data_IF_722818303913
#
_entry.id   IF_722818303913
#
_cell.length_a   1.000
_cell.length_b   1.000
_cell.length_c   1.000
_cell.angle_alpha   90.00
_cell.angle_beta   90.00
_cell.angle_gamma   90.00
#
_symmetry.space_group_name_H-M   'P 1'
#
loop_
_entity.id
_entity.type
_entity.pdbx_description
1 polymer ?
#
# COMPACT_ATOMS: atom_id res chain seq x y z
N UNK A 1 -8.76 -33.24 -20.25
CA UNK A 1 -9.47 -31.84 -20.10
C UNK A 1 -9.35 -30.56 -19.46
N UNK A 2 -7.66 -29.96 -19.36
CA UNK A 2 -7.10 -28.96 -18.55
C UNK A 2 -7.76 -27.45 -18.64
N UNK A 3 -8.38 -27.17 -17.89
CA UNK A 3 -9.47 -26.14 -18.20
C UNK A 3 -9.02 -25.49 -17.03
N UNK A 4 -8.38 -23.93 -17.15
CA UNK A 4 -8.16 -22.70 -16.36
C UNK A 4 -9.06 -22.61 -14.94
N UNK A 5 -7.89 -22.37 -13.92
CA UNK A 5 -7.84 -22.34 -12.87
C UNK A 5 -6.90 -21.30 -12.33
N UNK A 6 -6.73 -20.53 -13.30
CA UNK A 6 -5.87 -18.97 -13.09
C UNK A 6 -6.71 -18.24 -13.02
N UNK A 7 -8.46 -18.36 -13.43
CA UNK A 7 -8.70 -16.75 -13.12
C UNK A 7 -10.13 -16.94 -11.80
N UNK A 8 -9.19 -17.64 -10.75
CA UNK A 8 -9.91 -18.16 -9.41
C UNK A 8 -9.12 -17.05 -8.39
N UNK A 9 -7.91 -16.72 -8.53
CA UNK A 9 -6.75 -16.26 -7.40
C UNK A 9 -6.93 -15.02 -7.78
N UNK A 10 -8.19 -13.77 -8.23
CA UNK A 10 -7.50 -12.31 -8.60
C UNK A 10 -8.25 -11.74 -7.19
N UNK A 11 -8.48 -12.29 -6.22
CA UNK A 11 -9.23 -11.69 -4.96
C UNK A 11 -8.22 -11.74 -3.58
N UNK A 12 -8.21 -10.32 -3.74
CA UNK A 12 -7.52 -10.10 -2.12
C UNK A 12 -6.03 -9.01 -2.00
N UNK A 13 -5.58 -8.34 -2.60
CA UNK A 13 -5.05 -7.04 -2.68
C UNK A 13 -5.31 -5.96 -1.46
N UNK A 14 -6.21 -6.66 -0.49
CA UNK A 14 -6.57 -5.62 0.44
C UNK A 14 -4.77 -5.79 1.49
N UNK A 15 -3.72 -4.91 1.45
CA UNK A 15 -3.03 -4.05 2.45
C UNK A 15 -3.30 -4.64 3.65
N UNK A 16 -2.39 -5.94 4.17
CA UNK A 16 -1.89 -6.20 5.23
C UNK A 16 -0.65 -5.97 4.73
N UNK A 17 0.08 -4.49 5.25
CA UNK A 17 1.48 -4.20 5.15
C UNK A 17 1.86 -5.12 6.46
N UNK A 18 2.76 -5.62 6.32
CA UNK A 18 3.66 -6.42 7.06
C UNK A 18 4.63 -4.63 8.45
N UNK A 19 4.32 -5.36 9.07
CA UNK A 19 5.27 -4.77 10.22
C UNK A 19 7.03 -5.13 10.28
N UNK A 20 7.40 -3.53 9.46
CA UNK A 20 8.83 -3.70 10.02
C UNK A 20 8.86 -3.64 11.29
N UNK A 21 9.42 -4.22 12.00
CA UNK A 21 10.11 -3.77 13.50
C UNK A 21 11.21 -3.27 13.15
N UNK A 22 11.46 -2.09 13.66
CA UNK A 22 12.49 -1.26 13.06
C UNK A 22 13.45 -0.90 14.86
N UNK A 23 13.42 -1.49 15.79
CA UNK A 23 14.02 -1.54 17.14
C UNK A 23 15.55 -1.19 16.62
N UNK A 24 15.58 0.16 16.77
CA UNK A 24 17.05 0.45 16.61
C UNK A 24 17.16 2.23 17.10
N UNK A 25 16.19 2.38 18.41
CA UNK A 25 16.65 3.37 18.75
C UNK A 25 15.85 3.58 20.27
N UNK A 26 16.70 2.26 21.53
CA UNK A 26 16.90 2.74 22.65
C UNK A 26 18.27 3.39 23.13
N UNK A 27 17.98 4.66 23.32
CA UNK A 27 19.04 5.39 24.33
C UNK A 27 18.83 5.72 25.62
N UNK A 28 19.33 4.98 26.15
CA UNK A 28 20.26 5.18 27.63
C UNK A 28 19.05 6.22 28.72
N UNK A 29 18.69 6.30 29.74
CA UNK A 29 19.11 6.16 31.13
C UNK A 29 18.14 5.94 31.93
N UNK A 30 17.87 5.40 33.57
CA UNK A 30 17.27 5.91 34.86
C UNK A 30 16.19 4.76 35.30
N UNK A 31 16.73 3.97 35.77
CA UNK A 31 17.06 3.32 37.49
C UNK A 31 15.25 3.71 38.15
N UNK A 32 14.31 2.70 38.79
CA UNK A 32 14.83 2.36 40.13
C UNK A 32 13.18 0.88 40.44
N UNK A 33 13.84 -0.16 40.88
CA UNK A 33 13.37 -0.69 42.04
C UNK A 33 11.83 -0.92 41.92
N UNK A 34 11.45 -2.47 41.66
CA UNK A 34 10.48 -3.54 42.33
C UNK A 34 9.57 -3.18 43.19
N UNK A 35 8.19 -4.02 42.77
CA UNK A 35 7.75 -4.75 43.96
C UNK A 35 6.33 -5.93 43.25
N UNK A 36 6.36 -7.19 43.63
CA UNK A 36 5.74 -7.88 43.27
C UNK A 36 3.51 -8.03 43.72
N UNK A 37 3.24 -8.26 42.85
CA UNK A 37 1.79 -8.38 43.44
C UNK A 37 0.69 -8.58 42.42
N UNK A 38 0.38 -10.60 42.16
CA UNK A 38 -0.40 -11.00 41.12
C UNK A 38 -1.81 -11.14 41.56
N UNK A 39 -2.69 -10.38 41.15
CA UNK A 39 -4.15 -11.29 41.02
C UNK A 39 -4.90 -10.51 39.46
N UNK A 40 -5.30 -11.63 38.93
CA UNK A 40 -5.91 -11.49 37.76
C UNK A 40 -7.26 -11.09 38.07
N UNK A 41 -7.76 -9.77 36.86
CA UNK A 41 -8.60 -9.77 36.72
C UNK A 41 -9.02 -9.18 35.55
N UNK A 42 -9.87 -9.45 34.38
CA UNK A 42 -10.35 -9.58 33.49
C UNK A 42 -10.04 -7.45 33.13
N UNK A 43 -9.96 -6.79 31.77
CA UNK A 43 -9.44 -5.78 31.69
C UNK A 43 -10.07 -5.85 30.14
N UNK A 44 -11.13 -6.18 29.37
CA UNK A 44 -11.23 -5.25 28.11
C UNK A 44 -11.87 -3.51 28.63
N UNK A 45 -10.73 -2.95 27.84
CA UNK A 45 -11.10 -1.48 28.07
C UNK A 45 -9.65 -0.88 28.42
N UNK A 46 -9.37 0.05 27.69
CA UNK A 46 -8.32 0.70 28.03
C UNK A 46 -7.46 1.12 26.81
N UNK A 47 -7.86 1.66 25.97
CA UNK A 47 -7.07 2.78 24.74
C UNK A 47 -7.62 3.52 24.07
N UNK A 48 -8.00 4.35 25.37
CA UNK A 48 -8.70 5.95 25.66
C UNK A 48 -7.73 6.93 25.84
N UNK A 49 -7.02 7.79 24.48
CA UNK A 49 -6.76 8.88 24.68
C UNK A 49 -5.13 9.09 24.76
N UNK A 50 -4.58 8.54 23.51
CA UNK A 50 -3.97 10.39 22.91
C UNK A 50 -4.83 10.75 22.17
N UNK A 51 -5.37 11.85 22.16
CA UNK A 51 -6.17 12.82 20.96
C UNK A 51 -4.61 13.16 20.08
N UNK A 52 -3.98 12.78 19.28
CA UNK A 52 -3.89 12.97 18.27
C UNK A 52 -4.51 13.63 17.67
N UNK A 53 -4.28 15.23 18.23
CA UNK A 53 -4.77 15.93 17.02
C UNK A 53 -4.14 15.93 16.20
N UNK A 54 -5.65 15.16 14.89
CA UNK A 54 -5.80 15.84 13.37
C UNK A 54 -4.61 16.99 13.28
N UNK A 55 -3.94 17.05 12.32
CA UNK A 55 -3.58 18.68 11.89
C UNK A 55 -4.70 18.88 10.89
N UNK A 56 -5.23 19.91 11.61
CA UNK A 56 -6.16 20.63 10.40
C UNK A 56 -5.36 21.11 9.40
N UNK A 57 -5.63 20.12 8.05
CA UNK A 57 -4.72 20.54 7.10
C UNK A 57 -5.76 21.74 6.06
N UNK A 58 -5.63 22.71 5.53
CA UNK A 58 -6.61 23.43 5.10
C UNK A 58 -6.24 22.91 3.56
N UNK A 59 -7.60 22.73 3.52
CA UNK A 59 -7.78 22.22 1.62
C UNK A 59 -7.42 23.34 0.99
N UNK A 60 -7.13 23.52 -0.38
CA UNK A 60 -6.86 24.23 -1.44
C UNK A 60 -8.35 24.26 -2.38
N UNK A 61 -8.19 25.28 -2.92
CA UNK A 61 -9.64 25.89 -3.12
C UNK A 61 -9.41 24.93 -4.99
N UNK A 62 -10.72 23.81 -5.18
CA UNK A 62 -10.39 23.04 -6.35
C UNK A 62 -10.04 23.52 -7.24
N UNK A 63 -9.93 24.31 -8.20
CA UNK A 63 -10.29 24.31 -9.49
C UNK A 63 -8.59 25.00 -9.69
N UNK A 64 -8.15 25.56 -8.28
CA UNK A 64 -6.78 26.30 -8.48
C UNK A 64 -5.61 25.17 -8.83
N UNK A 65 -4.73 25.20 -9.77
CA UNK A 65 -3.98 24.25 -10.50
C UNK A 65 -2.37 24.98 -9.05
N UNK A 66 -2.60 23.21 -8.44
CA UNK A 66 -1.31 22.94 -7.42
C UNK A 66 0.08 23.10 -7.96
N UNK A 67 -0.02 21.99 -9.49
CA UNK A 67 1.62 21.54 -9.85
C UNK A 67 1.29 21.59 -11.50
N UNK A 68 1.79 21.65 -12.29
CA UNK A 68 2.02 21.29 -13.57
C UNK A 68 3.50 20.21 -13.81
N UNK A 69 3.27 19.47 -14.32
CA UNK A 69 3.83 18.50 -15.39
C UNK A 69 3.87 18.11 -16.36
N UNK A 70 4.94 18.71 -17.46
CA UNK A 70 4.98 18.94 -18.73
C UNK A 70 3.98 19.09 -19.20
N UNK A 71 3.53 20.83 -18.60
CA UNK A 71 2.40 21.31 -19.24
C UNK A 71 1.04 21.01 -18.47
N UNK A 72 1.02 19.76 -18.20
CA UNK A 72 -0.06 19.35 -17.75
C UNK A 72 -0.53 19.60 -16.39
N UNK A 73 -1.95 20.61 -15.62
CA UNK A 73 -1.92 20.65 -14.61
C UNK A 73 -3.06 20.13 -13.84
N UNK A 74 -2.58 19.32 -12.56
CA UNK A 74 -3.06 19.25 -11.48
C UNK A 74 -3.18 20.09 -10.44
N UNK A 75 -4.76 19.70 -10.71
CA UNK A 75 -5.91 20.70 -9.69
C UNK A 75 -6.44 20.73 -8.24
N UNK A 76 -6.67 21.44 -7.77
CA UNK A 76 -6.72 21.70 -6.06
C UNK A 76 -7.77 20.81 -5.63
N UNK A 77 -8.81 19.89 -6.28
CA UNK A 77 -9.40 18.93 -6.17
C UNK A 77 -8.76 17.84 -5.91
N UNK A 78 -7.61 16.74 -7.01
CA UNK A 78 -6.79 15.89 -7.02
C UNK A 78 -5.83 15.99 -5.52
N UNK A 79 -5.33 17.35 -5.68
CA UNK A 79 -4.93 17.19 -4.72
C UNK A 79 -5.66 17.45 -2.83
N UNK A 80 -6.86 17.60 -2.77
CA UNK A 80 -7.69 17.54 -1.62
C UNK A 80 -7.65 15.92 -1.30
N UNK A 81 -8.41 15.75 -2.37
CA UNK A 81 -8.77 14.02 -2.35
C UNK A 81 -7.50 13.21 -1.81
N UNK A 82 -6.13 13.36 -2.58
CA UNK A 82 -5.19 12.51 -2.37
C UNK A 82 -4.06 13.31 -0.68
N UNK A 83 -5.05 14.23 -0.05
CA UNK A 83 -4.51 14.66 1.16
C UNK A 83 -5.51 13.96 1.99
N UNK A 84 -6.60 13.63 1.89
CA UNK A 84 -7.55 12.64 2.80
C UNK A 84 -6.85 11.50 2.91
N UNK A 85 -6.74 11.05 1.77
CA UNK A 85 -6.22 9.89 1.81
C UNK A 85 -4.71 9.46 2.07
N UNK A 86 -3.85 10.20 2.36
CA UNK A 86 -2.55 10.46 3.31
C UNK A 86 -2.54 10.75 4.23
N UNK A 87 -3.42 11.49 5.09
CA UNK A 87 -4.29 11.75 6.53
C UNK A 87 -4.43 10.66 7.26
N UNK A 88 -5.55 9.83 6.30
CA UNK A 88 -5.93 9.12 6.56
C UNK A 88 -5.16 7.66 6.98
N UNK A 89 -3.90 7.40 5.82
CA UNK A 89 -3.11 5.77 6.17
C UNK A 89 -1.99 6.82 7.08
N UNK A 90 -1.75 8.09 7.71
CA UNK A 90 -0.70 8.64 8.59
C UNK A 90 -0.91 8.58 10.05
N UNK A 91 -2.79 8.35 9.94
CA UNK A 91 -3.10 8.29 11.22
C UNK A 91 -3.38 6.89 11.22
N UNK A 92 -3.60 6.04 10.98
CA UNK A 92 -3.40 4.65 11.05
C UNK A 92 -1.82 4.18 11.18
N UNK A 93 -1.02 4.76 11.10
CA UNK A 93 0.36 3.99 11.32
C UNK A 93 0.72 5.18 11.99
N UNK A 94 -0.18 6.26 13.05
CA UNK A 94 0.49 6.80 14.10
C UNK A 94 1.34 7.84 13.38
N UNK A 95 1.25 8.46 12.49
CA UNK A 95 2.30 9.50 11.85
C UNK A 95 1.88 10.73 11.49
N UNK A 96 0.57 10.93 12.07
CA UNK A 96 -0.28 12.39 12.16
C UNK A 96 -0.05 13.39 12.29
N UNK A 97 1.60 14.04 12.90
CA UNK A 97 1.76 14.51 13.56
C UNK A 97 2.07 16.36 12.96
N UNK A 98 2.54 15.84 11.50
CA UNK A 98 3.28 17.00 10.53
C UNK A 98 2.61 17.48 9.53
N UNK A 99 1.74 18.45 9.51
CA UNK A 99 1.24 18.71 8.57
C UNK A 99 1.44 19.41 6.96
N UNK A 100 3.30 19.58 7.54
CA UNK A 100 3.67 19.80 6.17
C UNK A 100 4.42 18.90 5.16
N UNK A 101 4.78 17.99 6.05
CA UNK A 101 5.76 17.01 5.75
C UNK A 101 4.63 16.22 5.19
N UNK A 102 3.27 16.09 5.51
CA UNK A 102 1.73 15.59 4.91
C UNK A 102 1.63 16.29 3.50
N UNK A 103 1.75 17.53 3.61
CA UNK A 103 1.27 18.04 2.22
C UNK A 103 2.60 18.08 1.38
N UNK A 104 3.83 18.27 1.70
CA UNK A 104 4.71 17.80 1.02
C UNK A 104 4.71 16.46 0.22
N UNK A 105 4.38 15.34 1.18
CA UNK A 105 4.34 14.09 0.69
C UNK A 105 3.14 13.81 -0.85
N UNK A 106 1.54 14.60 -0.48
CA UNK A 106 0.31 14.69 -1.32
C UNK A 106 1.07 15.17 -2.19
N UNK A 107 1.72 16.43 -2.39
CA UNK A 107 2.18 17.02 -3.63
C UNK A 107 3.15 16.34 -4.63
N UNK A 108 3.82 15.31 -3.63
CA UNK A 108 4.84 14.73 -4.62
C UNK A 108 4.14 13.00 -5.31
N UNK A 109 3.19 12.79 -4.68
CA UNK A 109 2.60 11.25 -5.34
C UNK A 109 1.79 11.85 -6.15
N UNK A 110 1.23 12.65 -6.54
CA UNK A 110 0.72 13.27 -7.50
C UNK A 110 1.46 13.88 -8.68
N UNK A 111 2.36 14.50 -8.23
CA UNK A 111 3.71 14.64 -9.42
C UNK A 111 4.19 13.04 -9.97
N UNK A 112 4.43 12.66 -9.09
CA UNK A 112 4.69 11.01 -9.29
C UNK A 112 3.84 10.10 -9.91
N UNK A 113 2.28 9.94 -9.75
CA UNK A 113 1.20 9.64 -10.74
C UNK A 113 1.24 10.22 -11.91
N UNK A 114 1.50 11.80 -12.15
CA UNK A 114 1.14 11.84 -13.35
C UNK A 114 2.41 12.27 -14.16
N UNK A 115 3.69 11.85 -13.92
CA UNK A 115 4.17 11.52 -14.31
C UNK A 115 3.97 9.84 -15.08
N UNK A 116 4.03 9.04 -14.55
CA UNK A 116 3.84 7.74 -14.67
C UNK A 116 2.80 7.79 -15.70
N UNK A 117 1.64 8.36 -15.64
CA UNK A 117 0.83 8.40 -16.36
C UNK A 117 0.64 8.86 -17.89
N UNK A 118 1.74 9.89 -17.78
CA UNK A 118 1.82 10.15 -18.74
C UNK A 118 2.92 9.15 -19.97
N UNK A 119 4.18 9.01 -18.98
CA UNK A 119 4.78 7.56 -19.59
C UNK A 119 3.73 6.47 -20.31
N UNK A 120 2.89 6.08 -19.13
CA UNK A 120 2.11 4.93 -19.62
C UNK A 120 0.96 5.27 -21.20
N UNK A 121 0.77 6.52 -21.09
CA UNK A 121 -0.15 7.14 -22.32
C UNK A 121 0.48 7.33 -23.70
N UNK A 122 1.90 7.87 -22.98
CA UNK A 122 3.16 8.03 -24.75
C UNK A 122 3.25 7.11 -25.37
N UNK A 123 3.81 5.86 -24.48
CA UNK A 123 3.77 4.42 -24.70
C UNK A 123 2.52 3.56 -25.55
N UNK A 124 1.27 4.42 -25.45
CA UNK A 124 0.15 3.70 -25.74
C UNK A 124 -0.84 2.63 -25.52
N UNK A 125 -0.23 2.46 -24.08
CA UNK A 125 -0.86 1.69 -22.76
C UNK A 125 -2.47 2.10 -22.39
N UNK A 126 -3.28 1.93 -23.23
CA UNK A 126 -4.58 2.16 -22.87
C UNK A 126 -5.59 0.79 -22.42
N UNK A 127 -6.90 1.16 -21.68
CA UNK A 127 -7.87 0.33 -21.34
C UNK A 127 -8.67 0.49 -22.05
N UNK A 128 -9.53 -0.57 -22.36
CA UNK A 128 -10.90 -0.44 -23.01
C UNK A 128 -12.14 -0.88 -22.17
N UNK A 129 -13.19 0.26 -22.46
CA UNK A 129 -14.31 -0.02 -22.06
C UNK A 129 -14.51 -1.48 -21.31
N UNK A 130 -14.79 -2.16 -22.57
CA UNK A 130 -14.86 -3.54 -21.48
C UNK A 130 -14.15 -3.88 -20.69
N UNK A 131 -13.17 -4.06 -20.56
CA UNK A 131 -12.08 -4.44 -20.02
C UNK A 131 -12.36 -3.54 -18.07
N UNK A 132 -12.95 -2.45 -18.48
CA UNK A 132 -13.05 -1.72 -17.49
C UNK A 132 -14.24 -2.59 -16.93
N UNK A 133 -15.42 -2.91 -17.62
CA UNK A 133 -16.68 -3.06 -16.92
C UNK A 133 -16.02 -4.90 -16.62
N UNK A 134 -15.31 -5.97 -17.20
CA UNK A 134 -15.02 -6.98 -16.43
C UNK A 134 -14.65 -6.75 -15.35
N UNK A 135 -13.68 -5.73 -15.52
CA UNK A 135 -12.94 -5.86 -13.66
C UNK A 135 -14.15 -4.71 -12.90
N UNK A 136 -15.00 -4.18 -13.22
CA UNK A 136 -16.07 -3.87 -12.45
C UNK A 136 -16.84 -5.23 -11.83
N UNK A 137 -17.34 -5.99 -12.68
CA UNK A 137 -17.73 -7.16 -12.71
C UNK A 137 -17.25 -8.37 -11.44
N UNK A 138 -15.78 -8.09 -11.83
CA UNK A 138 -14.82 -8.77 -10.49
C UNK A 138 -15.46 -8.23 -9.32
N UNK A 139 -14.54 -6.91 -9.46
CA UNK A 139 -15.13 -5.95 -8.14
C UNK A 139 -16.45 -6.62 -7.34
N UNK A 140 -17.35 -6.75 -8.34
CA UNK A 140 -18.88 -6.65 -7.79
C UNK A 140 -19.35 -8.28 -7.21
N UNK A 141 -18.57 -9.29 -7.80
CA UNK A 141 -18.40 -10.43 -7.47
C UNK A 141 -17.51 -10.61 -5.33
N UNK A 142 -16.70 -9.65 -5.33
CA UNK A 142 -16.84 -9.71 -3.94
C UNK A 142 -17.63 -9.51 -2.68
N UNK A 143 -18.63 -8.71 -3.40
CA UNK A 143 -19.52 -8.31 -2.75
C UNK A 143 -20.91 -9.30 -2.65
N UNK A 144 -21.49 -9.69 -1.11
CA UNK A 144 -22.76 -10.03 -1.10
C UNK A 144 -24.14 -10.24 -2.10
N UNK A 145 -24.16 -8.66 -2.92
CA UNK A 145 -25.05 -8.74 -3.56
C UNK A 145 -24.54 -7.13 -4.61
N UNK A 146 -25.38 -7.02 -5.19
CA UNK A 146 -24.88 -5.81 -6.53
C UNK A 146 -25.49 -4.44 -5.55
N UNK A 147 -26.93 -4.67 -4.54
CA UNK A 147 -27.20 -4.03 -3.41
C UNK A 147 -26.05 -3.23 -2.50
N UNK A 148 -24.65 -4.09 -1.99
CA UNK A 148 -24.20 -4.33 -1.04
C UNK A 148 -23.28 -3.20 -1.69
N UNK A 149 -22.57 -3.70 -3.08
CA UNK A 149 -22.02 -2.92 -3.42
C UNK A 149 -22.24 -1.24 -3.70
N UNK A 150 -23.25 -1.16 -4.24
CA UNK A 150 -23.78 0.16 -4.22
C UNK A 150 -23.55 0.95 -3.20
N UNK A 151 -23.98 0.35 -1.99
CA UNK A 151 -24.15 0.69 -0.49
C UNK A 151 -22.36 1.07 -0.09
N UNK A 152 -21.47 0.13 -0.28
CA UNK A 152 -20.66 0.93 0.08
C UNK A 152 -20.05 1.65 -1.03
N UNK A 153 -20.33 1.83 -2.22
CA UNK A 153 -20.08 3.36 -3.36
C UNK A 153 -20.59 4.35 -2.70
N UNK A 154 -21.41 4.04 -2.35
CA UNK A 154 -22.23 5.49 -1.76
C UNK A 154 -21.70 5.88 -0.61
N UNK A 155 -21.48 4.52 0.28
CA UNK A 155 -20.27 5.48 1.58
C UNK A 155 -19.04 5.71 1.37
N UNK A 156 -18.09 5.32 0.22
CA UNK A 156 -17.30 5.83 -0.31
C UNK A 156 -17.36 7.29 -1.14
N UNK A 157 -15.90 8.30 -0.59
CA UNK A 157 -15.67 9.54 -1.76
C UNK A 157 -16.07 9.63 -3.24
N UNK A 158 -16.36 8.11 -3.60
CA UNK A 158 -15.70 8.03 -4.87
C UNK A 158 -17.32 7.88 -5.98
N UNK A 159 -17.41 8.30 -7.23
CA UNK A 159 -18.81 8.33 -7.68
C UNK A 159 -17.99 7.08 -9.15
N UNK A 160 -19.10 5.90 -9.19
CA UNK A 160 -19.08 5.34 -10.65
C UNK A 160 -18.57 5.67 -11.66
N UNK A 161 -18.59 7.22 -11.78
CA UNK A 161 -17.44 7.80 -12.97
C UNK A 161 -16.24 7.60 -12.87
N UNK A 162 -15.67 8.27 -11.37
CA UNK A 162 -14.45 8.53 -10.86
C UNK A 162 -13.73 6.94 -10.74
N UNK A 163 -14.63 6.00 -9.90
CA UNK A 163 -13.78 4.51 -10.24
C UNK A 163 -13.48 4.18 -11.42
N UNK A 164 -14.88 4.16 -12.40
CA UNK A 164 -14.41 3.65 -14.05
C UNK A 164 -13.06 4.19 -14.10
N UNK A 165 -12.87 5.93 -14.35
CA UNK A 165 -11.40 6.81 -14.52
C UNK A 165 -9.72 5.71 -13.54
N UNK A 166 -10.52 5.29 -12.51
CA UNK A 166 -9.65 4.49 -11.66
C UNK A 166 -8.99 3.37 -11.98
N UNK A 167 -9.91 2.86 -12.93
CA UNK A 167 -9.96 1.36 -12.96
C UNK A 167 -8.97 1.64 -14.14
N UNK A 168 -9.48 2.65 -15.31
CA UNK A 168 -8.94 2.60 -16.40
C UNK A 168 -7.86 3.06 -16.30
N UNK A 169 -7.16 3.51 -15.22
CA UNK A 169 -6.00 4.07 -15.34
C UNK A 169 -5.03 2.69 -14.74
N UNK A 170 -5.65 2.37 -13.71
CA UNK A 170 -4.71 1.54 -12.82
C UNK A 170 -4.44 0.15 -14.25
N UNK A 171 -5.61 -0.60 -15.01
CA UNK A 171 -5.40 -1.57 -15.72
C UNK A 171 -4.56 -0.85 -16.59
N UNK A 172 -4.67 0.27 -17.03
CA UNK A 172 -3.34 0.61 -18.74
C UNK A 172 -1.85 0.64 -17.91
N UNK A 173 -1.57 0.88 -16.45
CA UNK A 173 -0.36 0.86 -15.82
C UNK A 173 -0.09 -0.12 -15.90
N UNK A 174 -0.92 -1.48 -15.05
CA UNK A 174 -0.67 -3.31 -15.08
C UNK A 174 -0.39 -3.68 -16.32
N UNK A 175 -0.64 -3.41 -17.33
CA UNK A 175 -0.19 -3.63 -19.13
C UNK A 175 0.94 -3.28 -19.36
N UNK A 176 1.25 -1.75 -18.78
CA UNK A 176 2.69 -1.31 -18.90
C UNK A 176 3.37 -2.01 -18.26
N UNK A 177 3.42 -2.36 -17.33
CA UNK A 177 4.32 -3.19 -16.12
C UNK A 177 4.70 -4.53 -16.69
N UNK A 178 3.92 -5.33 -17.26
CA UNK A 178 3.42 -6.82 -17.55
C UNK A 178 4.31 -6.77 -18.91
N UNK A 179 4.28 -5.51 -19.79
CA UNK A 179 5.08 -5.58 -21.03
C UNK A 179 6.57 -4.68 -20.94
N UNK A 180 6.80 -4.27 -20.05
CA UNK A 180 7.67 -3.13 -20.05
C UNK A 180 8.57 -3.78 -19.03
N UNK A 181 8.15 -4.31 -18.15
CA UNK A 181 9.22 -5.30 -17.07
C UNK A 181 9.34 -6.53 -16.87
N UNK A 182 9.16 -7.46 -17.57
CA UNK A 182 8.72 -8.66 -17.59
C UNK A 182 9.62 -9.64 -15.78
N UNK A 183 11.02 -8.76 -15.93
CA UNK A 183 11.87 -9.07 -15.41
C UNK A 183 10.83 -9.08 -13.48
N UNK A 184 10.29 -8.30 -12.96
CA UNK A 184 9.77 -8.28 -12.31
C UNK A 184 8.92 -9.51 -11.65
N UNK A 185 9.07 -10.91 -12.71
CA UNK A 185 8.55 -12.15 -12.24
C UNK A 185 9.77 -12.57 -11.71
N UNK A 186 9.62 -13.23 -10.41
CA UNK A 186 10.70 -13.66 -9.49
C UNK A 186 10.55 -15.35 -9.68
N UNK A 187 11.57 -15.91 -9.45
CA UNK A 187 12.26 -17.54 -9.92
C UNK A 187 12.47 -18.50 -8.76
N UNK A 188 11.83 -19.33 -9.02
CA UNK A 188 11.92 -20.26 -8.01
C UNK A 188 12.87 -20.24 -7.28
N UNK A 189 14.12 -20.06 -7.55
CA UNK A 189 15.40 -19.34 -6.64
C UNK A 189 15.17 -18.81 -5.76
N UNK A 190 14.87 -17.34 -5.91
CA UNK A 190 14.46 -16.27 -5.15
C UNK A 190 13.76 -16.73 -3.88
N UNK A 191 12.41 -17.33 -4.40
CA UNK A 191 11.27 -18.04 -3.42
C UNK A 191 12.20 -18.87 -2.62
N UNK A 192 12.81 -19.41 -2.82
CA UNK A 192 13.44 -20.56 -2.15
C UNK A 192 14.17 -19.69 -0.80
N UNK A 193 15.31 -18.75 -1.30
CA UNK A 193 16.18 -18.04 -0.62
C UNK A 193 15.22 -17.29 0.74
N UNK A 194 14.29 -16.38 0.26
CA UNK A 194 13.77 -15.85 0.74
C UNK A 194 12.75 -16.37 2.15
N UNK A 195 12.31 -18.16 1.69
CA UNK A 195 11.58 -18.35 2.87
C UNK A 195 12.66 -19.35 3.80
N UNK A 196 13.93 -19.65 3.12
CA UNK A 196 15.20 -19.71 3.99
C UNK A 196 15.95 -18.63 5.03
N UNK A 197 15.36 -17.51 4.31
CA UNK A 197 15.80 -16.63 5.45
C UNK A 197 15.18 -15.93 6.36
N UNK A 198 13.68 -16.44 6.09
CA UNK A 198 12.62 -15.84 6.96
C UNK A 198 12.74 -17.23 7.99
N UNK A 199 13.01 -18.02 7.82
CA UNK A 199 12.99 -19.70 8.29
C UNK A 199 13.94 -19.23 9.58
N UNK A 200 15.30 -18.77 9.36
CA UNK A 200 16.39 -18.72 10.01
C UNK A 200 16.41 -17.60 11.00
N UNK A 201 15.71 -16.21 10.42
CA UNK A 201 15.31 -15.14 11.20
C UNK A 201 14.10 -16.04 11.85
N UNK A 202 13.30 -16.68 12.09
CA UNK A 202 12.04 -17.08 12.95
C UNK A 202 13.00 -18.27 14.25
N UNK A 203 13.55 -19.01 14.12
CA UNK A 203 14.58 -19.88 14.58
C UNK A 203 15.29 -18.97 15.79
N UNK A 204 15.86 -17.83 14.76
CA UNK A 204 16.94 -16.79 15.93
C UNK A 204 16.23 -16.31 16.53
N UNK A 205 15.09 -15.70 16.65
CA UNK A 205 13.96 -15.05 17.55
C UNK A 205 13.00 -16.24 18.75
N UNK A 206 13.18 -17.09 18.28
CA UNK A 206 12.94 -18.22 19.56
C UNK A 206 13.98 -18.77 20.37
N UNK A 207 15.14 -18.71 19.74
CA UNK A 207 16.41 -18.90 20.56
C UNK A 207 16.86 -17.84 21.55
N UNK A 208 16.05 -16.74 21.20
CA UNK A 208 16.75 -15.31 22.09
C UNK A 208 15.59 -15.48 23.08
N UNK A 209 14.23 -16.07 23.16
CA UNK A 209 13.25 -16.26 24.05
C UNK A 209 13.58 -16.70 25.42
N UNK A 210 13.44 -15.90 26.56
CA UNK A 210 14.11 -16.15 27.92
C UNK A 210 13.78 -17.51 28.18
N UNK A 211 14.60 -17.87 29.10
CA UNK A 211 14.58 -19.17 29.64
C UNK A 211 13.75 -19.65 31.26
N UNK A 212 12.77 -20.05 30.49
CA UNK A 212 11.64 -20.34 31.44
C UNK A 212 10.21 -20.25 30.65
N UNK A 213 9.89 -19.60 29.43
CA UNK A 213 8.62 -19.55 28.72
C UNK A 213 9.03 -20.74 27.74
N UNK A 214 7.75 -21.08 27.90
CA UNK A 214 7.75 -22.27 26.43
C UNK A 214 7.27 -21.35 25.30
N UNK A 215 8.05 -21.30 24.44
CA UNK A 215 8.20 -20.92 23.46
C UNK A 215 6.84 -21.49 22.70
N UNK A 216 5.81 -21.04 22.21
CA UNK A 216 4.69 -21.96 21.35
C UNK A 216 5.39 -22.44 19.93
N UNK A 217 5.47 -23.61 20.09
CA UNK A 217 5.96 -24.46 18.98
C UNK A 217 5.12 -24.51 17.66
N UNK A 218 5.05 -22.96 17.42
CA UNK A 218 4.95 -22.11 15.99
C UNK A 218 5.85 -23.10 15.11
N UNK A 219 5.34 -24.27 14.49
CA UNK A 219 6.04 -24.79 13.17
C UNK A 219 6.19 -23.80 12.51
N UNK A 220 7.17 -23.32 11.89
CA UNK A 220 7.31 -22.45 10.52
C UNK A 220 6.44 -22.83 9.20
N UNK A 221 5.96 -22.44 8.74
CA UNK A 221 4.91 -23.35 7.16
C UNK A 221 5.96 -23.67 6.59
N UNK A 222 5.57 -24.50 5.87
CA UNK A 222 6.38 -25.57 4.88
C UNK A 222 6.02 -24.53 3.58
N UNK A 223 7.21 -24.49 2.61
CA UNK A 223 7.37 -23.76 1.67
C UNK A 223 6.24 -23.90 0.75
N UNK A 224 5.82 -25.12 0.36
CA UNK A 224 4.30 -25.56 -0.50
C UNK A 224 2.85 -25.01 -0.02
N UNK A 225 2.98 -24.78 1.27
CA UNK A 225 2.23 -24.05 1.75
C UNK A 225 2.33 -22.16 1.41
N UNK A 226 3.47 -21.71 1.13
CA UNK A 226 3.41 -20.32 1.61
C UNK A 226 4.46 -20.01 -0.14
N UNK A 227 4.56 -20.52 -0.83
CA UNK A 227 5.17 -20.65 -2.42
C UNK A 227 4.33 -19.50 -2.62
N UNK A 228 3.40 -19.30 -3.41
CA UNK A 228 2.30 -18.57 -3.73
C UNK A 228 2.31 -16.97 -3.29
N UNK A 229 2.31 -17.15 -1.87
CA UNK A 229 2.37 -15.77 -1.01
C UNK A 229 3.50 -15.08 -1.40
N UNK A 230 4.86 -15.76 -1.26
CA UNK A 230 6.49 -15.98 -1.10
C UNK A 230 6.24 -14.78 -2.46
N UNK A 231 5.93 -15.85 -3.59
CA UNK A 231 5.89 -14.73 -5.32
C UNK A 231 5.41 -13.82 -5.42
N UNK A 232 4.45 -13.73 -4.63
CA UNK A 232 3.54 -12.43 -4.90
C UNK A 232 3.92 -11.34 -4.68
N UNK A 233 4.50 -11.79 -2.86
CA UNK A 233 5.15 -10.66 -2.06
C UNK A 233 6.17 -9.79 -3.04
N UNK A 234 7.54 -11.08 -3.72
CA UNK A 234 8.93 -10.33 -4.12
C UNK A 234 8.72 -10.07 -5.45
N UNK A 235 7.05 -10.24 -6.24
CA UNK A 235 6.96 -9.63 -7.29
C UNK A 235 6.48 -8.34 -7.04
N UNK A 236 5.42 -8.20 -6.22
CA UNK A 236 5.25 -6.29 -5.92
C UNK A 236 6.15 -6.15 -5.07
N UNK A 237 7.56 -6.43 -4.69
CA UNK A 237 8.67 -5.41 -3.87
C UNK A 237 9.63 -5.40 -5.20
N UNK A 238 9.72 -6.29 -6.23
CA UNK A 238 10.24 -5.69 -7.35
C UNK A 238 9.66 -5.06 -8.36
N UNK A 239 8.37 -5.21 -8.63
CA UNK A 239 7.46 -3.77 -9.20
C UNK A 239 7.46 -2.74 -8.87
N UNK A 240 7.57 -2.61 -7.50
CA UNK A 240 7.62 -1.17 -6.53
C UNK A 240 9.32 -0.73 -7.00
N UNK A 241 9.94 -1.30 -6.84
CA UNK A 241 11.43 -1.18 -6.96
C UNK A 241 11.58 -0.35 -8.26
N UNK A 242 10.78 -1.39 -9.58
CA UNK A 242 11.30 -0.47 -10.78
C UNK A 242 10.29 0.81 -10.78
N UNK A 243 9.16 0.65 -10.49
CA UNK A 243 8.42 2.16 -10.33
C UNK A 243 9.15 3.18 -10.23
N UNK A 244 9.56 3.09 -8.85
CA UNK A 244 10.40 4.30 -8.13
C UNK A 244 11.36 4.48 -9.11
N UNK A 245 12.33 3.62 -9.47
CA UNK A 245 13.49 3.43 -10.31
C UNK A 245 13.20 4.58 -11.52
N UNK A 246 11.79 4.07 -12.17
CA UNK A 246 11.37 4.59 -13.69
C UNK A 246 10.98 6.18 -13.19
N UNK A 247 9.80 6.18 -11.89
CA UNK A 247 9.47 7.14 -11.79
C UNK A 247 10.66 8.75 -11.68
N UNK A 248 11.80 8.24 -10.60
CA UNK A 248 13.22 8.70 -10.55
C UNK A 248 13.41 9.10 -11.78
N UNK A 249 13.95 8.22 -13.07
CA UNK A 249 14.52 8.31 -14.14
C UNK A 249 13.65 9.83 -15.10
N UNK A 250 12.00 9.78 -15.11
CA UNK A 250 11.20 10.39 -15.83
C UNK A 250 11.36 11.69 -15.17
N UNK A 251 11.15 12.11 -13.57
CA UNK A 251 11.46 12.83 -12.82
C UNK A 251 12.55 14.16 -13.70
N UNK A 252 13.66 13.55 -14.01
CA UNK A 252 14.93 14.36 -14.41
C UNK A 252 14.77 14.95 -15.59
N UNK A 253 13.97 14.05 -16.62
CA UNK A 253 13.58 14.68 -17.63
C UNK A 253 12.61 15.33 -18.00
N UNK A 254 11.00 15.52 -16.85
CA UNK A 254 10.33 15.77 -17.12
C UNK A 254 10.19 17.55 -16.36
N UNK A 255 9.58 18.27 -17.03
CA UNK A 255 9.12 19.67 -16.14
C UNK A 255 8.05 20.21 -15.36
N UNK A 256 8.63 20.35 -14.06
CA UNK A 256 7.85 20.49 -12.61
C UNK A 256 8.04 21.80 -12.43
N UNK A 257 6.58 21.99 -12.19
CA UNK A 257 6.17 23.33 -11.66
C UNK A 257 5.66 23.24 -10.44
N UNK A 258 5.86 23.58 -9.23
CA UNK A 258 5.29 23.45 -8.08
C UNK A 258 4.31 24.98 -7.31
N UNK A 259 3.27 24.98 -7.55
CA UNK A 259 2.40 26.41 -6.86
C UNK A 259 1.46 26.27 -5.83
N UNK A 260 1.74 25.53 -4.99
CA UNK A 260 1.93 25.63 -2.98
C UNK A 260 2.65 25.27 -2.68
#
# INVERSE_FOLDING_TARGET
>A
MEGNNMKKKLTMFLVAMLTAVLLAACGSDGNNASKEGNENKEAQEGQEGQEQQTPEVEEVDPEKVVAKVNGQEIKGQEYNEMLQQTQMMMMQFGQGGDAKAMKDQTLNALIDQQILSQEVESKGYKTSEKEIEDYIKDIKANYESEEKFEEALEESPLTMETLKAQISEELALQKYMEKEFPETKVTDEQIKEYYNQAKEQNEAQQAEAPEGEEAPANEFPELAEVEDQIRGQLEQEETQKKLQTLVEDLKKDSEIEKLI
#
